data_IF_348805303046
#
_entry.id   IF_348805303046
#
_cell.length_a   1.000
_cell.length_b   1.000
_cell.length_c   1.000
_cell.angle_alpha   90.00
_cell.angle_beta   90.00
_cell.angle_gamma   90.00
#
_symmetry.space_group_name_H-M   'P 1'
#
loop_
_entity.id
_entity.type
_entity.pdbx_description
1 polymer ?
#
# COMPACT_ATOMS: atom_id res chain seq x y z
N UNK A 1 27.72 0.02 57.67
CA UNK A 1 26.92 0.63 57.06
C UNK A 1 27.07 0.63 55.07
N UNK A 2 25.83 0.13 54.69
CA UNK A 2 25.94 -0.50 53.47
C UNK A 2 25.46 0.76 52.59
N UNK A 3 26.22 0.70 51.35
CA UNK A 3 25.85 1.81 50.40
C UNK A 3 25.12 1.48 49.50
N UNK A 4 24.08 1.68 48.97
CA UNK A 4 22.98 0.69 48.03
C UNK A 4 22.82 1.83 46.74
N UNK A 5 24.06 1.84 45.78
CA UNK A 5 23.77 2.39 44.48
C UNK A 5 23.02 2.09 43.94
N UNK A 6 21.93 2.94 43.62
CA UNK A 6 20.76 2.30 42.59
C UNK A 6 21.39 3.07 41.02
N UNK A 7 21.00 1.66 40.53
CA UNK A 7 21.39 1.92 38.94
C UNK A 7 19.92 1.57 38.33
N UNK A 8 20.09 3.15 37.78
CA UNK A 8 19.22 3.47 36.77
C UNK A 8 19.25 3.20 35.58
N UNK A 9 18.65 1.65 34.91
CA UNK A 9 18.82 1.32 33.68
C UNK A 9 17.37 2.19 32.97
N UNK A 10 18.25 3.37 32.47
CA UNK A 10 17.17 3.94 30.96
C UNK A 10 17.34 2.69 29.92
N UNK A 11 16.29 2.34 30.10
CA UNK A 11 15.64 1.56 28.92
C UNK A 11 14.79 2.34 27.72
N UNK A 12 15.84 2.62 26.59
CA UNK A 12 15.84 3.32 25.50
C UNK A 12 14.49 2.37 24.67
N UNK A 13 13.25 2.62 24.81
CA UNK A 13 12.42 1.60 23.95
C UNK A 13 12.69 2.35 22.48
N UNK A 14 13.40 1.62 21.30
CA UNK A 14 12.80 1.83 20.21
C UNK A 14 11.49 2.06 19.69
N UNK A 15 11.59 3.52 19.59
CA UNK A 15 10.11 3.83 19.34
C UNK A 15 9.89 3.21 17.56
N UNK A 16 9.52 1.90 17.38
CA UNK A 16 9.33 1.62 16.16
C UNK A 16 8.36 3.02 15.39
N UNK A 17 9.36 3.00 14.61
CA UNK A 17 8.95 4.20 13.41
C UNK A 17 7.98 3.68 12.83
N UNK A 18 6.58 4.04 12.82
CA UNK A 18 5.37 3.65 11.67
C UNK A 18 5.90 4.50 11.03
N UNK A 19 6.11 3.68 9.52
CA UNK A 19 6.54 3.93 8.49
C UNK A 19 5.51 5.08 7.87
N UNK A 20 5.79 6.36 8.04
CA UNK A 20 4.64 7.29 7.27
C UNK A 20 4.23 6.74 6.37
N UNK A 21 2.87 6.24 5.39
CA UNK A 21 2.48 5.98 4.27
C UNK A 21 2.11 6.71 4.10
N UNK A 22 2.41 7.70 3.01
CA UNK A 22 2.04 9.14 2.40
C UNK A 22 0.92 8.53 1.44
N UNK A 23 -0.71 8.71 1.49
CA UNK A 23 -1.29 8.63 0.41
C UNK A 23 -2.63 7.98 1.01
N UNK A 24 -3.49 8.15 0.72
CA UNK A 24 -5.02 7.52 0.79
C UNK A 24 -4.81 5.88 1.24
N UNK A 25 -5.36 5.52 2.13
CA UNK A 25 -5.29 4.05 3.23
C UNK A 25 -5.78 2.92 2.29
N UNK A 26 -6.28 3.48 0.72
CA UNK A 26 -6.22 2.48 -0.46
C UNK A 26 -5.37 2.52 -1.35
N UNK A 27 -4.42 3.90 -1.52
CA UNK A 27 -3.60 3.75 -2.24
C UNK A 27 -2.26 3.02 -1.30
N UNK A 28 -1.91 3.08 -0.20
CA UNK A 28 -1.40 2.53 0.51
C UNK A 28 -1.89 1.29 0.82
N UNK A 29 -2.28 0.69 0.57
CA UNK A 29 -2.73 -1.40 0.60
C UNK A 29 -2.67 -1.36 -0.80
N UNK A 30 -3.13 -1.01 -1.40
CA UNK A 30 -2.77 -1.48 -3.12
C UNK A 30 -1.16 -0.95 -3.52
N UNK A 31 -0.63 -0.47 -2.56
CA UNK A 31 1.09 -0.10 -2.73
C UNK A 31 1.94 -1.11 -2.23
N UNK A 32 1.71 -1.84 -0.73
CA UNK A 32 1.94 -2.28 -0.29
C UNK A 32 1.66 -3.63 -0.61
N UNK A 33 0.56 -4.03 -1.55
CA UNK A 33 0.50 -5.42 -1.79
C UNK A 33 0.59 -5.53 -3.74
N UNK A 34 1.45 -4.59 -4.21
CA UNK A 34 1.59 -4.14 -5.29
C UNK A 34 2.92 -4.18 -5.77
N UNK A 35 3.30 -3.02 -5.08
CA UNK A 35 5.38 -2.77 -5.11
C UNK A 35 5.97 -3.76 -5.29
N UNK A 36 5.97 -4.68 -4.02
CA UNK A 36 6.96 -5.78 -3.64
C UNK A 36 7.20 -6.47 -5.48
N UNK A 37 5.69 -7.03 -5.80
CA UNK A 37 5.84 -7.61 -7.48
C UNK A 37 5.96 -6.96 -8.39
N UNK A 38 6.58 -6.08 -8.04
CA UNK A 38 6.97 -4.63 -9.92
C UNK A 38 7.89 -5.97 -11.04
N UNK A 39 8.84 -6.32 -10.03
CA UNK A 39 9.96 -7.57 -11.15
C UNK A 39 9.56 -8.67 -11.02
N UNK A 40 8.95 -9.31 -10.49
CA UNK A 40 8.55 -10.84 -11.14
C UNK A 40 8.05 -10.57 -12.54
N UNK A 41 7.83 -12.22 -12.86
CA UNK A 41 7.52 -12.85 -14.40
C UNK A 41 5.68 -12.79 -14.30
N UNK A 42 4.70 -12.54 -13.56
CA UNK A 42 3.54 -12.48 -12.96
C UNK A 42 3.04 -11.57 -13.67
N UNK A 43 1.83 -11.61 -14.48
CA UNK A 43 1.06 -10.46 -15.26
C UNK A 43 0.41 -9.09 -13.90
N UNK A 44 1.11 -8.43 -14.71
CA UNK A 44 0.58 -6.90 -13.97
C UNK A 44 -1.10 -6.90 -13.42
N UNK A 45 -2.07 -7.26 -14.21
CA UNK A 45 -3.22 -7.58 -13.89
C UNK A 45 -3.77 -8.55 -12.40
N UNK A 46 -2.72 -10.05 -12.61
CA UNK A 46 -2.86 -10.41 -12.00
C UNK A 46 -2.40 -9.97 -10.50
N UNK A 47 -1.73 -9.39 -10.43
CA UNK A 47 -1.05 -8.37 -8.88
C UNK A 47 -1.80 -7.74 -8.67
N UNK A 48 -2.48 -6.57 -9.64
CA UNK A 48 -3.40 -5.81 -9.34
C UNK A 48 -4.84 -6.96 -8.52
N UNK A 49 -5.50 -7.52 -9.22
CA UNK A 49 -6.31 -8.15 -9.12
C UNK A 49 -6.44 -8.78 -7.58
N UNK A 50 -5.23 -9.40 -6.74
CA UNK A 50 -4.82 -10.01 -6.43
C UNK A 50 -4.47 -8.81 -4.81
N UNK A 51 -4.13 -7.82 -5.26
CA UNK A 51 -3.55 -6.53 -4.13
C UNK A 51 -5.21 -6.33 -3.72
N UNK A 52 -5.96 -6.08 -4.67
CA UNK A 52 -7.66 -5.85 -4.76
C UNK A 52 -8.49 -6.51 -3.84
N UNK A 53 -8.10 -8.30 -3.80
CA UNK A 53 -8.76 -9.31 -3.22
C UNK A 53 -7.65 -9.22 -1.52
N UNK A 54 -7.14 -8.46 -1.14
CA UNK A 54 -6.23 -8.11 0.27
C UNK A 54 -6.84 -7.21 0.50
N UNK A 55 -7.12 -6.11 -0.09
CA UNK A 55 -7.22 -4.83 0.51
C UNK A 55 -9.00 -4.73 0.34
N UNK A 56 -9.70 -5.80 0.54
CA UNK A 56 -11.29 -5.43 0.37
C UNK A 56 -11.87 -4.63 1.39
N UNK A 57 -11.49 -4.57 2.95
CA UNK A 57 -11.60 -4.01 3.82
C UNK A 57 -11.87 -2.58 3.50
N UNK A 58 -10.77 -1.96 3.24
CA UNK A 58 -9.73 -0.63 2.86
C UNK A 58 -11.03 -0.41 1.34
N UNK A 59 -10.92 -1.35 0.51
CA UNK A 59 -11.89 -0.69 -0.44
C UNK A 59 -13.34 -0.95 0.02
N UNK A 60 -14.02 -1.29 1.05
CA UNK A 60 -15.48 -1.12 1.29
C UNK A 60 -15.46 0.11 2.00
N UNK A 61 -14.22 0.19 2.81
CA UNK A 61 -14.79 1.74 3.42
C UNK A 61 -14.34 2.84 2.49
N UNK A 62 -13.69 2.66 1.46
CA UNK A 62 -13.74 3.30 0.01
C UNK A 62 -15.36 3.80 -0.51
N UNK A 63 -15.67 2.86 -0.66
CA UNK A 63 -16.92 2.29 -1.16
C UNK A 63 -18.23 3.28 -0.60
N UNK A 64 -18.23 3.08 0.78
CA UNK A 64 -18.78 4.01 2.08
C UNK A 64 -18.74 5.77 1.85
N UNK A 65 -17.50 5.84 1.37
CA UNK A 65 -16.55 7.49 1.61
C UNK A 65 -17.59 8.10 -0.02
N UNK A 66 -17.93 6.95 -0.94
CA UNK A 66 -18.16 7.48 -1.99
C UNK A 66 -19.93 7.09 -2.20
N UNK A 67 -20.53 6.66 -1.06
CA UNK A 67 -21.91 6.15 -1.26
C UNK A 67 -22.79 7.62 -1.92
N UNK A 68 -22.35 8.85 -1.94
CA UNK A 68 -23.45 9.93 -1.99
C UNK A 68 -23.07 10.14 -3.75
N UNK A 69 -22.18 9.12 -4.32
CA UNK A 69 -21.79 9.59 -5.70
C UNK A 69 -22.46 8.99 -6.76
N UNK A 70 -22.74 9.81 -7.78
CA UNK A 70 -23.78 8.52 -8.98
C UNK A 70 -22.84 7.27 -9.15
N UNK A 71 -23.54 6.55 -9.36
CA UNK A 71 -22.96 5.12 -9.22
C UNK A 71 -22.54 4.13 -10.35
N UNK A 72 -22.68 4.89 -11.58
CA UNK A 72 -21.40 5.45 -12.95
C UNK A 72 -20.28 5.92 -12.59
N UNK A 73 -20.35 6.86 -11.45
CA UNK A 73 -19.52 7.54 -11.21
C UNK A 73 -17.94 6.80 -10.56
N UNK A 74 -18.47 6.32 -9.36
CA UNK A 74 -18.26 4.94 -9.27
C UNK A 74 -17.40 4.13 -9.57
N UNK A 75 -17.93 3.05 -10.41
CA UNK A 75 -17.43 2.42 -11.40
C UNK A 75 -16.48 2.83 -12.30
N UNK A 76 -16.78 3.92 -12.96
CA UNK A 76 -15.48 4.30 -13.66
C UNK A 76 -14.67 4.65 -12.49
N UNK A 77 -14.85 5.44 -11.89
CA UNK A 77 -13.49 5.43 -10.66
C UNK A 77 -12.65 4.08 -10.49
N UNK A 78 -13.38 3.25 -10.28
CA UNK A 78 -12.96 1.99 -10.13
C UNK A 78 -11.94 1.00 -11.28
N UNK A 79 -12.51 1.38 -11.94
CA UNK A 79 -12.15 0.55 -13.26
C UNK A 79 -10.70 2.19 -14.03
N UNK A 80 -10.58 3.10 -13.83
CA UNK A 80 -9.72 3.89 -14.02
C UNK A 80 -8.74 3.81 -13.17
N UNK A 81 -8.68 3.49 -11.65
CA UNK A 81 -8.10 3.30 -10.53
C UNK A 81 -7.24 2.10 -10.60
N UNK A 82 -8.03 1.01 -11.02
CA UNK A 82 -7.73 -0.79 -11.67
C UNK A 82 -6.79 -0.47 -12.63
N UNK A 83 -6.54 0.24 -13.70
CA UNK A 83 -6.19 -0.04 -15.03
C UNK A 83 -4.89 1.23 -14.74
N UNK A 84 -4.69 1.94 -13.64
CA UNK A 84 -3.60 2.79 -13.32
C UNK A 84 -2.51 1.67 -12.74
N UNK A 85 -2.98 1.31 -11.78
CA UNK A 85 -2.22 0.14 -11.38
C UNK A 85 -1.70 -0.74 -11.79
N UNK A 86 -2.13 -1.50 -13.18
CA UNK A 86 -1.74 -2.09 -14.07
C UNK A 86 -0.48 -1.25 -14.80
N UNK A 87 -1.36 -0.36 -15.24
CA UNK A 87 -0.09 -0.03 -16.45
C UNK A 87 0.96 1.24 -15.35
N UNK A 88 0.93 0.96 -13.85
CA UNK A 88 2.25 1.85 -13.22
C UNK A 88 2.89 0.69 -12.92
N UNK A 89 3.08 -0.58 -13.24
CA UNK A 89 3.90 -2.25 -13.16
C UNK A 89 4.11 -2.08 -14.33
N UNK A 90 3.39 -2.26 -15.55
CA UNK A 90 3.98 -2.19 -16.96
C UNK A 90 5.04 -1.48 -17.02
N UNK A 91 5.12 -0.09 -17.05
CA UNK A 91 5.71 1.12 -16.71
C UNK A 91 6.87 1.05 -16.14
N UNK A 92 7.10 0.66 -14.68
CA UNK A 92 8.20 0.21 -14.17
C UNK A 92 9.04 -0.88 -14.59
N UNK A 93 8.45 -1.74 -15.13
CA UNK A 93 8.93 -2.75 -15.75
C UNK A 93 9.56 -2.31 -17.26
N UNK A 94 9.18 -1.35 -17.78
CA UNK A 94 9.82 -1.16 -18.67
C UNK A 94 11.41 -0.17 -18.54
N UNK A 95 11.05 0.87 -17.79
CA UNK A 95 12.05 1.36 -17.35
C UNK A 95 13.29 0.85 -16.70
N UNK A 96 13.04 -0.08 -16.12
CA UNK A 96 14.08 -0.77 -15.12
C UNK A 96 15.03 -2.12 -16.70
N UNK A 97 14.07 -2.38 -17.64
CA UNK A 97 14.75 -3.43 -18.29
C UNK A 97 15.17 -2.21 -19.49
N UNK A 98 14.85 -0.95 -19.34
CA UNK A 98 15.45 0.08 -20.41
C UNK A 98 16.99 0.56 -19.75
N UNK A 99 17.24 0.65 -18.53
CA UNK A 99 18.22 1.24 -17.85
C UNK A 99 19.39 -0.15 -17.66
N UNK A 100 19.23 -1.42 -18.06
CA UNK A 100 20.11 -2.28 -18.64
C UNK A 100 20.71 -2.74 -19.80
#
# INVERSE_FOLDING_TARGET
MKWITLAIIVFATPVLGEEYSYGSPIAVCLNNNTIPYINTDRPAIEIVDEAYEKCQDVLAQWDKERESLPPEMVVSQDEEFHAFYVHMIESRRKLDTNKK
#
